data_IF_013873075237
#
_entry.id   IF_013873075237
#
_cell.length_a   1.000
_cell.length_b   1.000
_cell.length_c   1.000
_cell.angle_alpha   90.00
_cell.angle_beta   90.00
_cell.angle_gamma   90.00
#
_symmetry.space_group_name_H-M   'P 1'
#
loop_
_entity.id
_entity.type
_entity.pdbx_description
1 polymer ?
#
# COMPACT_ATOMS: atom_id res chain seq x y z
N UNK A 1 -21.57 -2.48 55.22
CA UNK A 1 -20.95 -2.92 55.87
C UNK A 1 -20.81 -4.55 55.38
N UNK A 2 -19.79 -4.98 54.46
CA UNK A 2 -19.36 -6.26 53.63
C UNK A 2 -18.11 -7.02 53.93
N UNK A 3 -18.25 -8.13 54.29
CA UNK A 3 -17.23 -8.98 55.23
C UNK A 3 -15.64 -8.36 54.23
N UNK A 4 -14.76 -8.81 55.19
CA UNK A 4 -13.26 -9.32 54.87
C UNK A 4 -12.95 -10.50 53.83
N UNK A 5 -13.98 -11.02 53.76
CA UNK A 5 -13.14 -12.41 53.21
C UNK A 5 -13.11 -12.10 51.27
N UNK A 6 -14.11 -11.84 51.09
CA UNK A 6 -13.99 -11.82 49.35
C UNK A 6 -12.68 -11.33 48.49
N UNK A 7 -12.01 -10.09 49.17
CA UNK A 7 -10.80 -9.69 48.56
C UNK A 7 -9.89 -10.76 49.16
N UNK A 8 -9.60 -11.61 49.37
CA UNK A 8 -8.65 -12.96 49.38
C UNK A 8 -8.48 -13.79 48.61
N UNK A 9 -9.61 -14.51 47.93
CA UNK A 9 -9.54 -15.60 46.86
C UNK A 9 -9.35 -14.59 45.52
N UNK A 10 -9.62 -13.31 45.11
CA UNK A 10 -8.59 -13.04 43.80
C UNK A 10 -7.32 -12.75 43.76
N UNK A 11 -6.45 -12.23 44.28
CA UNK A 11 -5.29 -12.43 44.66
C UNK A 11 -4.46 -13.62 44.35
N UNK A 12 -4.46 -14.90 44.63
CA UNK A 12 -4.16 -16.00 44.23
C UNK A 12 -4.56 -16.85 43.17
N UNK A 13 -5.85 -15.95 42.35
CA UNK A 13 -5.99 -16.77 40.98
C UNK A 13 -4.72 -16.12 40.03
N UNK A 14 -4.06 -15.16 40.01
CA UNK A 14 -3.12 -13.91 39.23
C UNK A 14 -1.73 -14.46 38.59
N UNK A 15 -1.65 -15.78 39.54
CA UNK A 15 -0.03 -16.30 39.32
C UNK A 15 -0.13 -17.37 39.21
N UNK A 16 0.46 -17.54 38.01
CA UNK A 16 0.34 -19.33 37.29
C UNK A 16 -0.58 -19.85 36.17
N UNK A 17 -0.47 -19.19 35.04
CA UNK A 17 -1.04 -19.79 34.25
C UNK A 17 0.14 -19.05 32.90
N UNK A 18 0.84 -19.51 32.55
CA UNK A 18 1.84 -19.53 31.57
C UNK A 18 1.61 -20.00 30.84
N UNK A 19 1.12 -19.94 29.12
CA UNK A 19 0.70 -21.39 28.42
C UNK A 19 1.21 -20.37 26.79
N UNK A 20 2.04 -20.40 26.66
CA UNK A 20 2.36 -19.44 25.02
C UNK A 20 1.82 -20.59 24.00
N UNK A 21 0.70 -20.02 23.19
CA UNK A 21 1.07 -20.81 22.07
C UNK A 21 0.18 -19.81 20.88
N UNK A 22 0.80 -18.82 20.59
CA UNK A 22 0.31 -18.12 19.19
C UNK A 22 1.69 -17.10 18.77
N UNK A 23 2.26 -17.43 17.60
CA UNK A 23 3.25 -16.81 17.21
C UNK A 23 3.51 -15.68 16.97
N UNK A 24 3.54 -14.25 17.66
CA UNK A 24 3.57 -13.26 17.90
C UNK A 24 5.41 -13.12 17.75
N UNK A 25 5.79 -12.76 16.34
CA UNK A 25 6.98 -11.93 15.96
C UNK A 25 7.43 -10.73 17.00
N UNK A 26 7.99 -10.44 17.65
CA UNK A 26 8.67 -9.48 18.47
C UNK A 26 9.71 -8.63 17.66
N UNK A 27 9.19 -7.34 17.28
CA UNK A 27 9.85 -6.31 17.21
C UNK A 27 10.47 -5.86 18.32
N UNK A 28 11.75 -5.18 18.18
CA UNK A 28 12.57 -5.05 17.04
C UNK A 28 13.00 -5.84 16.54
N UNK A 29 13.42 -6.09 15.21
CA UNK A 29 14.51 -7.16 14.56
C UNK A 29 15.33 -6.63 15.25
N UNK A 30 16.66 -8.32 15.32
CA UNK A 30 17.46 -8.42 15.57
C UNK A 30 18.63 -7.28 14.70
N UNK A 31 19.45 -6.52 15.14
CA UNK A 31 20.22 -5.44 14.14
C UNK A 31 21.39 -6.59 13.80
N UNK A 32 20.94 -6.52 12.52
CA UNK A 32 22.12 -7.62 11.57
C UNK A 32 23.21 -6.26 11.89
N UNK A 33 24.55 -7.02 12.56
CA UNK A 33 25.87 -6.59 12.94
C UNK A 33 26.45 -7.54 11.98
N UNK A 34 26.39 -7.00 10.41
CA UNK A 34 27.22 -7.26 9.67
C UNK A 34 28.49 -6.52 9.81
N UNK A 35 29.05 -7.74 10.61
CA UNK A 35 30.54 -7.79 10.68
C UNK A 35 31.53 -8.29 9.56
N UNK A 36 31.27 -7.65 8.43
CA UNK A 36 32.33 -8.32 7.35
C UNK A 36 33.61 -7.82 7.32
N UNK A 37 34.39 -8.76 7.64
CA UNK A 37 35.81 -8.21 7.88
C UNK A 37 36.30 -8.55 6.63
N UNK A 38 36.86 -7.13 5.99
CA UNK A 38 37.60 -7.27 4.72
C UNK A 38 38.59 -7.39 4.37
N UNK A 39 39.40 -7.90 4.97
CA UNK A 39 40.85 -8.41 5.04
C UNK A 39 40.86 -10.14 5.60
N UNK A 40 41.26 -10.65 4.08
CA UNK A 40 42.17 -11.50 3.86
C UNK A 40 41.14 -13.01 3.07
N UNK A 41 41.26 -12.14 1.36
CA UNK A 41 41.55 -13.54 0.92
C UNK A 41 42.51 -12.90 0.01
N UNK A 42 43.76 -13.48 -0.59
CA UNK A 42 45.03 -13.52 -1.32
C UNK A 42 45.60 -14.71 -1.30
N UNK A 43 45.12 -15.54 -2.31
CA UNK A 43 46.30 -16.32 -3.37
C UNK A 43 45.51 -18.00 -3.65
N UNK A 44 45.78 -16.81 -5.38
CA UNK A 44 46.27 -17.18 -6.47
C UNK A 44 45.88 -18.68 -6.95
N UNK A 45 45.34 -18.99 -8.37
CA UNK A 45 45.49 -19.82 -9.20
C UNK A 45 44.74 -19.86 -10.56
N UNK A 46 45.70 -18.92 -11.90
CA UNK A 46 45.04 -18.62 -12.72
C UNK A 46 44.58 -19.74 -13.66
N UNK A 47 42.65 -19.74 -13.75
CA UNK A 47 42.39 -20.08 -15.13
C UNK A 47 41.50 -19.42 -15.56
N UNK A 48 41.52 -18.44 -16.87
CA UNK A 48 41.37 -17.49 -17.49
C UNK A 48 39.76 -17.58 -17.66
N UNK A 49 38.59 -17.30 -16.22
CA UNK A 49 37.16 -17.51 -16.68
C UNK A 49 37.30 -15.07 -17.06
N UNK A 50 37.16 -15.76 -18.53
CA UNK A 50 36.59 -14.19 -18.94
C UNK A 50 35.13 -13.93 -17.94
N UNK A 51 34.81 -12.51 -17.26
CA UNK A 51 33.95 -12.17 -16.96
C UNK A 51 33.00 -11.86 -17.97
N UNK A 52 32.28 -12.87 -18.64
CA UNK A 52 30.71 -12.48 -19.02
C UNK A 52 30.40 -11.73 -18.19
N UNK A 53 30.28 -10.54 -17.71
CA UNK A 53 29.43 -9.45 -17.57
C UNK A 53 28.24 -10.05 -18.03
N UNK A 54 27.27 -11.09 -18.63
CA UNK A 54 26.03 -10.48 -19.05
C UNK A 54 25.68 -9.81 -18.16
N UNK A 55 25.11 -8.27 -19.56
CA UNK A 55 24.07 -7.23 -19.03
C UNK A 55 23.43 -8.04 -19.07
N UNK A 56 22.94 -8.19 -17.91
CA UNK A 56 21.35 -8.60 -17.49
C UNK A 56 20.30 -7.25 -18.45
N UNK A 57 20.00 -7.28 -18.94
CA UNK A 57 19.18 -6.57 -20.05
C UNK A 57 18.39 -5.69 -19.04
N UNK A 58 18.97 -4.56 -18.79
CA UNK A 58 18.10 -3.49 -17.93
C UNK A 58 17.24 -3.20 -18.82
N UNK A 59 15.92 -3.91 -18.15
CA UNK A 59 14.85 -3.56 -18.86
C UNK A 59 14.61 -2.21 -18.80
N UNK A 60 14.30 -2.06 -20.01
CA UNK A 60 14.94 -0.37 -20.62
C UNK A 60 14.70 0.22 -19.84
N UNK A 61 16.16 1.11 -18.98
CA UNK A 61 16.06 1.97 -18.12
C UNK A 61 15.18 3.69 -18.51
N UNK A 62 13.87 2.77 -18.23
CA UNK A 62 12.46 4.01 -18.76
C UNK A 62 13.75 5.94 -18.30
N UNK A 63 13.98 6.39 -19.19
CA UNK A 63 14.70 7.52 -18.95
C UNK A 63 13.51 8.70 -18.52
N UNK A 64 14.03 9.93 -17.46
CA UNK A 64 13.34 10.91 -17.14
C UNK A 64 12.60 11.51 -18.87
N UNK A 65 13.24 11.85 -19.87
CA UNK A 65 13.22 12.37 -20.63
C UNK A 65 11.89 11.70 -21.61
N UNK A 66 12.03 10.17 -21.40
CA UNK A 66 11.19 9.61 -22.13
C UNK A 66 9.63 9.50 -21.38
N UNK A 67 10.03 9.73 -20.02
CA UNK A 67 8.70 9.25 -19.08
C UNK A 67 8.18 10.74 -19.51
N UNK A 68 8.88 11.80 -19.42
CA UNK A 68 7.93 13.19 -19.90
C UNK A 68 7.31 13.59 -21.13
N UNK A 69 7.81 12.91 -22.10
CA UNK A 69 7.27 12.83 -23.42
C UNK A 69 6.19 11.63 -23.07
N UNK A 70 6.38 10.88 -22.71
CA UNK A 70 4.94 9.87 -22.61
C UNK A 70 3.82 10.77 -22.00
N UNK A 71 4.54 11.35 -20.91
CA UNK A 71 3.14 12.18 -19.92
C UNK A 71 2.48 12.98 -21.21
N UNK A 72 3.42 13.76 -21.48
CA UNK A 72 2.65 14.61 -22.72
C UNK A 72 1.54 14.10 -23.45
N UNK A 73 2.12 13.04 -24.06
CA UNK A 73 1.12 12.76 -24.89
C UNK A 73 0.14 11.89 -24.59
N UNK A 74 -0.01 11.33 -23.26
CA UNK A 74 -0.74 11.12 -22.48
C UNK A 74 -1.83 12.19 -22.09
N UNK A 75 -1.42 13.08 -21.92
CA UNK A 75 -2.32 14.59 -21.07
C UNK A 75 -2.67 15.74 -21.97
N UNK A 76 -1.29 15.49 -22.80
CA UNK A 76 -1.47 16.98 -24.23
C UNK A 76 -0.45 17.54 -23.73
N UNK A 77 -0.07 17.52 -22.21
CA UNK A 77 0.70 18.36 -21.36
C UNK A 77 1.44 17.73 -20.51
N UNK A 78 2.74 18.13 -19.59
CA UNK A 78 3.20 17.53 -18.15
C UNK A 78 2.34 18.36 -17.32
N UNK A 79 1.93 17.96 -16.51
CA UNK A 79 0.97 18.38 -15.17
C UNK A 79 2.14 18.65 -14.28
N UNK A 80 1.68 19.91 -13.17
CA UNK A 80 3.00 20.53 -12.56
C UNK A 80 3.25 19.15 -11.70
N UNK A 81 2.33 18.50 -11.03
CA UNK A 81 3.09 17.38 -10.12
C UNK A 81 3.85 16.39 -10.63
N UNK A 82 3.98 16.12 -11.72
CA UNK A 82 4.83 15.63 -12.35
C UNK A 82 6.49 16.21 -12.34
N UNK A 83 6.27 17.53 -13.14
CA UNK A 83 7.47 18.73 -13.01
C UNK A 83 8.06 19.07 -11.68
N UNK A 84 7.09 19.05 -10.36
CA UNK A 84 8.11 18.93 -9.45
C UNK A 84 9.17 17.81 -8.79
N UNK A 85 8.65 16.55 -9.58
CA UNK A 85 8.96 15.34 -8.28
C UNK A 85 10.47 14.99 -9.44
N UNK A 86 11.07 14.67 -8.43
CA UNK A 86 12.50 14.21 -8.69
C UNK A 86 13.07 13.44 -9.21
N UNK A 87 13.77 13.98 -10.27
CA UNK A 87 13.94 13.40 -12.40
C UNK A 87 14.52 12.09 -12.30
N UNK A 88 15.14 11.70 -11.37
CA UNK A 88 15.64 10.36 -11.30
C UNK A 88 14.58 9.17 -11.00
N UNK A 89 13.85 9.87 -10.35
CA UNK A 89 12.07 8.88 -9.84
C UNK A 89 11.09 9.03 -10.82
N UNK A 90 11.11 10.14 -11.59
CA UNK A 90 9.41 10.17 -12.60
C UNK A 90 9.54 9.50 -13.32
N UNK A 91 10.25 8.45 -13.98
CA UNK A 91 9.81 7.09 -14.86
C UNK A 91 9.28 5.92 -14.01
N UNK A 92 9.82 5.88 -12.98
CA UNK A 92 9.11 5.41 -12.19
C UNK A 92 7.73 5.29 -11.59
N UNK A 93 7.30 6.88 -11.18
CA UNK A 93 5.99 6.99 -10.77
C UNK A 93 5.06 7.22 -12.05
N UNK A 94 5.67 7.59 -12.63
CA UNK A 94 5.27 7.72 -14.59
C UNK A 94 4.09 5.87 -15.39
N UNK A 95 5.56 4.89 -14.77
CA UNK A 95 4.99 3.94 -15.06
C UNK A 95 3.66 3.45 -14.12
N UNK A 96 3.80 3.61 -13.15
CA UNK A 96 2.67 3.02 -12.31
C UNK A 96 1.74 3.43 -12.43
N UNK A 97 1.54 5.40 -12.82
CA UNK A 97 0.53 5.79 -13.31
C UNK A 97 -0.17 5.56 -14.64
N UNK A 98 0.66 5.34 -15.74
CA UNK A 98 0.64 4.73 -16.55
C UNK A 98 -0.01 3.01 -16.70
N UNK A 99 0.51 2.30 -16.02
CA UNK A 99 -0.18 1.22 -16.35
C UNK A 99 -1.20 0.44 -15.19
N UNK A 100 -1.41 1.67 -14.39
CA UNK A 100 -2.38 1.60 -13.09
C UNK A 100 -3.50 2.15 -13.64
N UNK A 101 -3.50 3.73 -14.12
CA UNK A 101 -4.68 4.52 -14.38
C UNK A 101 -5.25 4.80 -15.60
N UNK A 102 -3.58 5.13 -16.59
CA UNK A 102 -4.44 5.58 -18.01
C UNK A 102 -4.41 3.84 -18.72
N UNK A 103 -3.85 3.20 -18.86
CA UNK A 103 -4.08 1.91 -19.26
C UNK A 103 -5.05 1.34 -19.60
N UNK A 104 -5.16 1.03 -20.76
CA UNK A 104 -7.14 0.21 -21.25
C UNK A 104 -6.78 -1.37 -20.96
N UNK A 105 -5.75 -1.68 -20.77
CA UNK A 105 -5.61 -3.22 -20.54
C UNK A 105 -4.87 -3.83 -19.56
N UNK A 106 -6.54 -3.38 -18.55
CA UNK A 106 -6.57 -3.61 -17.25
C UNK A 106 -7.83 -4.53 -17.31
N UNK A 107 -7.72 -5.20 -15.72
CA UNK A 107 -9.05 -5.61 -15.97
C UNK A 107 -10.24 -4.64 -15.16
N UNK A 108 -9.68 -3.40 -14.45
CA UNK A 108 -11.02 -2.54 -13.90
C UNK A 108 -10.95 -1.41 -15.42
N UNK A 109 -12.66 -0.69 -15.78
CA UNK A 109 -12.65 -0.06 -16.89
C UNK A 109 -11.86 1.12 -15.78
N UNK A 110 -11.52 2.37 -17.17
CA UNK A 110 -11.62 3.60 -16.51
C UNK A 110 -12.37 4.49 -15.21
N UNK A 111 -14.02 4.23 -15.69
CA UNK A 111 -14.99 4.41 -15.03
C UNK A 111 -14.73 3.87 -13.44
N UNK A 112 -14.56 2.67 -13.30
CA UNK A 112 -14.44 1.78 -12.14
C UNK A 112 -13.14 2.38 -11.57
N UNK A 113 -12.28 2.43 -11.77
CA UNK A 113 -10.42 3.32 -11.23
C UNK A 113 -11.23 4.59 -11.17
N UNK A 114 -11.43 5.43 -11.38
CA UNK A 114 -12.11 7.10 -11.48
C UNK A 114 -12.74 7.28 -9.78
N UNK A 115 -13.97 5.91 -10.06
CA UNK A 115 -14.55 5.97 -9.00
C UNK A 115 -14.50 5.40 -7.86
N UNK A 116 -13.10 4.34 -7.84
CA UNK A 116 -12.66 4.32 -6.24
C UNK A 116 -11.62 5.20 -5.77
N UNK A 117 -10.91 5.51 -7.10
CA UNK A 117 -10.33 6.94 -6.67
C UNK A 117 -11.31 8.27 -6.32
N UNK A 118 -11.90 8.24 -6.70
CA UNK A 118 -12.98 9.09 -5.73
C UNK A 118 -13.21 8.82 -4.50
N UNK A 119 -13.49 7.68 -3.95
CA UNK A 119 -14.12 7.13 -3.11
C UNK A 119 -12.91 6.94 -1.88
N UNK A 120 -11.87 6.76 -2.16
CA UNK A 120 -10.56 7.03 -1.68
C UNK A 120 -10.44 8.36 -1.22
N UNK A 121 -10.00 9.35 -2.38
CA UNK A 121 -10.11 10.49 -2.17
C UNK A 121 -11.13 11.48 -1.47
N UNK A 122 -11.94 11.10 -0.94
CA UNK A 122 -12.87 11.48 0.04
C UNK A 122 -12.61 10.84 1.45
N UNK A 123 -11.90 10.19 1.20
CA UNK A 123 -11.45 9.63 2.97
C UNK A 123 -10.60 9.98 3.70
N UNK A 124 -9.42 10.32 2.43
CA UNK A 124 -8.01 10.85 2.40
C UNK A 124 -7.68 12.58 2.13
N UNK A 125 -9.41 13.13 2.71
CA UNK A 125 -9.69 14.64 1.90
C UNK A 125 -8.89 14.99 0.90
N UNK A 126 -8.35 14.80 -0.28
CA UNK A 126 -7.66 15.11 -1.79
C UNK A 126 -7.98 15.87 -2.55
N UNK A 127 -8.37 17.26 -2.45
CA UNK A 127 -8.94 18.28 -3.28
C UNK A 127 -8.22 17.86 -4.64
N UNK A 128 -7.25 17.84 -4.86
CA UNK A 128 -6.81 17.56 -6.26
C UNK A 128 -6.93 16.35 -6.88
N UNK A 129 -7.15 15.28 -6.00
CA UNK A 129 -7.68 13.81 -6.65
C UNK A 129 -9.14 13.98 -6.58
N UNK A 130 -10.01 14.72 -6.05
CA UNK A 130 -11.84 14.65 -5.71
C UNK A 130 -11.60 15.14 -7.29
N UNK A 131 -11.21 16.42 -7.61
CA UNK A 131 -11.23 16.69 -8.89
C UNK A 131 -10.77 16.49 -10.02
N UNK A 132 -9.44 15.63 -10.15
CA UNK A 132 -9.28 15.22 -11.83
C UNK A 132 -9.92 13.58 -11.41
N UNK A 133 -10.16 13.28 -10.60
CA UNK A 133 -10.89 11.95 -10.73
C UNK A 133 -12.36 12.05 -10.97
N UNK A 134 -12.95 13.29 -10.15
CA UNK A 134 -14.56 13.40 -11.02
C UNK A 134 -14.68 14.05 -12.39
N UNK A 135 -13.24 14.17 -13.16
CA UNK A 135 -13.22 14.61 -14.57
C UNK A 135 -12.98 13.46 -15.17
N UNK A 136 -11.95 12.72 -15.00
CA UNK A 136 -11.80 11.51 -15.05
C UNK A 136 -12.65 10.09 -15.76
N UNK A 137 -13.69 10.14 -14.00
CA UNK A 137 -15.07 9.48 -14.24
C UNK A 137 -15.74 10.01 -15.08
N UNK A 138 -16.58 11.17 -15.13
CA UNK A 138 -17.33 11.77 -16.59
C UNK A 138 -16.85 11.56 -17.78
N UNK A 139 -15.48 11.50 -17.68
CA UNK A 139 -15.17 11.17 -19.31
C UNK A 139 -15.63 9.99 -19.59
N UNK A 140 -14.93 8.76 -18.54
CA UNK A 140 -15.68 7.82 -18.83
C UNK A 140 -17.07 6.97 -18.77
N UNK A 141 -17.83 8.10 -18.78
CA UNK A 141 -19.21 7.76 -18.98
C UNK A 141 -20.27 7.79 -17.60
N UNK A 142 -19.38 7.91 -16.22
CA UNK A 142 -19.89 7.78 -15.27
C UNK A 142 -21.03 8.60 -14.85
N UNK A 143 -22.21 8.79 -14.22
CA UNK A 143 -23.33 9.54 -13.85
C UNK A 143 -22.82 9.86 -12.54
N UNK A 144 -23.55 11.54 -12.16
CA UNK A 144 -23.66 11.90 -11.28
C UNK A 144 -24.31 10.95 -9.98
N UNK A 145 -24.98 10.16 -9.88
CA UNK A 145 -25.39 9.14 -9.88
C UNK A 145 -24.65 7.84 -8.67
N UNK A 146 -23.15 7.68 -9.63
CA UNK A 146 -22.39 6.69 -9.59
C UNK A 146 -21.33 7.18 -8.90
N UNK A 147 -21.20 8.38 -9.02
CA UNK A 147 -20.32 9.47 -8.29
C UNK A 147 -20.55 9.52 -7.12
N UNK A 148 -21.95 10.28 -6.99
CA UNK A 148 -22.57 10.37 -5.44
C UNK A 148 -22.44 8.88 -4.39
N UNK A 149 -22.82 7.85 -5.19
CA UNK A 149 -23.20 6.49 -4.41
C UNK A 149 -21.70 6.05 -4.18
N UNK A 150 -19.89 6.34 -4.76
CA UNK A 150 -18.99 5.84 -4.62
C UNK A 150 -18.52 6.99 -3.65
N UNK A 151 -19.04 7.56 -3.13
CA UNK A 151 -18.57 8.60 -2.03
C UNK A 151 -19.59 8.44 -1.07
N UNK A 152 -20.93 8.20 -0.77
CA UNK A 152 -21.38 7.15 0.09
C UNK A 152 -20.94 6.00 0.58
N UNK A 153 -20.25 5.31 -0.69
CA UNK A 153 -20.17 3.48 0.11
C UNK A 153 -18.77 4.18 0.82
N UNK A 154 -18.09 4.73 0.59
CA UNK A 154 -16.66 5.31 1.11
C UNK A 154 -16.67 5.91 2.23
N UNK A 155 -17.79 6.29 3.13
CA UNK A 155 -18.40 7.25 4.24
C UNK A 155 -18.94 5.50 5.11
N UNK A 156 -19.27 5.08 4.02
CA UNK A 156 -20.10 3.56 4.87
C UNK A 156 -19.26 2.95 5.18
N UNK A 157 -18.21 2.69 4.40
CA UNK A 157 -17.20 1.62 4.85
C UNK A 157 -16.15 2.19 6.14
N UNK A 158 -16.24 3.52 6.05
CA UNK A 158 -15.31 4.22 7.75
C UNK A 158 -16.51 4.16 8.82
N UNK A 159 -17.60 4.26 8.46
CA UNK A 159 -18.52 4.26 9.27
C UNK A 159 -18.40 2.77 10.15
N UNK A 160 -18.46 1.74 9.43
CA UNK A 160 -18.38 0.24 10.13
C UNK A 160 -16.81 0.18 10.32
N UNK A 161 -15.77 0.33 9.83
CA UNK A 161 -14.72 0.75 10.31
C UNK A 161 -14.35 1.19 11.89
N UNK A 162 -15.14 2.56 12.18
CA UNK A 162 -15.18 2.76 13.35
C UNK A 162 -16.28 2.33 13.91
N UNK A 163 -17.48 1.59 13.95
CA UNK A 163 -17.97 0.59 15.30
C UNK A 163 -17.17 -0.26 15.14
N UNK A 164 -16.72 -1.03 14.48
CA UNK A 164 -15.85 -2.41 14.57
C UNK A 164 -14.92 -2.44 15.33
N UNK A 165 -13.97 -1.53 14.70
CA UNK A 165 -12.52 -1.34 15.81
C UNK A 165 -13.06 -0.58 17.11
N UNK A 166 -13.79 0.35 17.06
CA UNK A 166 -14.23 0.70 18.68
C UNK A 166 -14.72 0.28 19.67
N UNK A 167 -15.90 -0.43 19.08
CA UNK A 167 -16.54 -1.70 19.89
C UNK A 167 -15.36 -2.95 19.85
N UNK A 168 -13.89 -2.96 19.36
CA UNK A 168 -13.35 -4.02 20.08
C UNK A 168 -14.10 -5.40 19.60
N UNK A 169 -14.82 -5.49 18.11
CA UNK A 169 -15.69 -6.81 17.82
C UNK A 169 -14.31 -7.52 17.95
N UNK A 170 -14.84 -9.15 18.24
CA UNK A 170 -14.11 -9.92 17.86
C UNK A 170 -13.91 -9.96 15.86
N UNK A 171 -12.75 -10.68 15.50
CA UNK A 171 -12.57 -11.05 14.59
C UNK A 171 -12.44 -12.12 14.41
N UNK A 172 -12.11 -13.46 15.00
CA UNK A 172 -12.52 -14.78 14.73
C UNK A 172 -14.21 -15.09 14.42
N UNK A 173 -14.95 -14.44 15.83
CA UNK A 173 -16.29 -14.22 15.88
C UNK A 173 -17.22 -13.80 14.43
N UNK A 174 -16.26 -12.67 14.10
CA UNK A 174 -16.65 -12.16 13.08
C UNK A 174 -16.61 -12.80 11.62
N UNK A 175 -15.37 -13.68 11.37
CA UNK A 175 -14.99 -14.81 10.88
C UNK A 175 -16.23 -15.47 10.50
N UNK A 176 -16.20 -16.19 11.87
CA UNK A 176 -17.27 -17.65 11.87
C UNK A 176 -18.48 -16.82 11.27
N UNK A 177 -19.26 -15.21 11.81
CA UNK A 177 -20.64 -15.29 10.95
C UNK A 177 -20.79 -15.17 9.97
N UNK A 178 -19.77 -14.44 8.80
CA UNK A 178 -19.68 -13.96 7.80
C UNK A 178 -18.70 -15.51 6.89
N UNK A 179 -18.23 -16.05 7.11
CA UNK A 179 -17.76 -17.18 6.56
C UNK A 179 -18.77 -18.45 6.33
N UNK A 180 -19.68 -18.17 6.22
CA UNK A 180 -20.91 -19.69 6.72
C UNK A 180 -20.93 -19.53 5.37
#
# INVERSE_FOLDING_TARGET
MSSPKFQREERHALANRTGSDTARLPWPLPELETHVNFKTIIVTAALSVTPLAQAVPASAQETSTEAFAEIERAFGFVPSFFKVYPEHGVAAAWRLTRDLEVSQTTELSAREKALINIAVAAQIPCQFCVFADTKAAKAAGATDGQIREAVAQAALTRHWSTILNGMQVDFDDFREEFGR
#
